data_IF_208376995010
#
_entry.id   IF_208376995010
#
_cell.length_a   1.000
_cell.length_b   1.000
_cell.length_c   1.000
_cell.angle_alpha   90.00
_cell.angle_beta   90.00
_cell.angle_gamma   90.00
#
_symmetry.space_group_name_H-M   'P 1'
#
loop_
_entity.id
_entity.type
_entity.pdbx_description
1 polymer ?
#
# COMPACT_ATOMS: atom_id res chain seq x y z
N UNK A 1 -15.39 -3.78 14.35
CA UNK A 1 -13.88 -3.79 13.50
C UNK A 1 -13.99 -2.21 13.09
N UNK A 2 -13.36 -1.45 13.63
CA UNK A 2 -13.19 0.24 12.47
C UNK A 2 -12.26 0.14 11.82
N UNK A 3 -11.73 -1.18 11.05
CA UNK A 3 -10.56 -1.28 10.45
C UNK A 3 -11.52 -1.53 9.10
N UNK A 4 -12.59 -2.11 8.73
CA UNK A 4 -13.36 -1.90 7.34
C UNK A 4 -13.88 -1.09 6.16
N UNK A 5 -13.74 0.12 6.75
CA UNK A 5 -14.16 1.48 6.66
C UNK A 5 -12.94 1.84 5.24
N UNK A 6 -11.73 1.86 5.47
CA UNK A 6 -10.16 2.20 5.74
C UNK A 6 -9.89 1.23 4.36
N UNK A 7 -10.33 -0.39 4.87
CA UNK A 7 -9.72 -1.10 3.70
C UNK A 7 -10.61 -1.37 2.43
N UNK A 8 -12.52 -0.89 2.38
CA UNK A 8 -12.79 -0.68 1.64
C UNK A 8 -12.67 0.39 0.33
N UNK A 9 -12.27 1.40 1.50
CA UNK A 9 -11.87 2.43 0.40
C UNK A 9 -10.19 2.09 -0.21
N UNK A 10 -9.25 1.30 0.29
CA UNK A 10 -7.67 1.13 -0.20
C UNK A 10 -8.05 0.16 -0.94
N UNK A 11 -9.15 -0.87 -1.00
CA UNK A 11 -9.27 -1.75 -2.46
C UNK A 11 -9.97 -1.01 -3.51
N UNK A 12 -10.79 -0.12 -3.17
CA UNK A 12 -11.64 0.60 -4.27
C UNK A 12 -10.31 1.45 -5.24
N UNK A 13 -9.56 2.29 -4.73
CA UNK A 13 -8.37 2.69 -4.95
C UNK A 13 -7.52 1.77 -5.61
N UNK A 14 -7.42 0.56 -5.03
CA UNK A 14 -6.45 -0.36 -5.99
C UNK A 14 -6.90 -1.19 -7.02
N UNK A 15 -8.61 -1.57 -7.16
CA UNK A 15 -9.18 -1.67 -8.14
C UNK A 15 -9.27 -0.80 -9.63
N UNK A 16 -9.16 0.71 -9.10
CA UNK A 16 -9.00 1.86 -10.17
C UNK A 16 -7.29 1.79 -10.60
N UNK A 17 -6.08 1.35 -9.75
CA UNK A 17 -4.91 2.08 -9.57
C UNK A 17 -4.56 0.75 -10.62
N UNK A 18 -4.94 -0.29 -10.63
CA UNK A 18 -4.52 -1.88 -11.34
C UNK A 18 -4.65 -1.58 -12.92
N UNK A 19 -5.97 -1.33 -13.26
CA UNK A 19 -6.45 -0.79 -15.02
C UNK A 19 -5.71 0.23 -15.06
N UNK A 20 -5.61 1.43 -14.28
CA UNK A 20 -4.47 2.46 -15.02
C UNK A 20 -3.47 2.26 -15.52
N UNK A 21 -2.82 1.43 -14.68
CA UNK A 21 -1.14 1.14 -14.74
C UNK A 21 -1.24 0.04 -15.87
N UNK A 22 -2.20 -0.76 -16.25
CA UNK A 22 -2.28 -1.33 -17.28
C UNK A 22 -2.27 -0.56 -18.76
N UNK A 23 -3.59 0.31 -18.21
CA UNK A 23 -4.19 0.81 -19.79
C UNK A 23 -2.79 1.94 -20.04
N UNK A 24 -1.68 2.63 -19.13
CA UNK A 24 -0.82 3.26 -19.37
C UNK A 24 0.50 2.41 -19.95
N UNK A 25 0.32 1.24 -19.24
CA UNK A 25 1.67 0.47 -20.10
C UNK A 25 1.25 0.03 -21.61
N UNK A 26 -0.09 -0.31 -22.02
CA UNK A 26 -0.75 -0.91 -23.38
C UNK A 26 -0.31 0.18 -23.91
N UNK A 27 -0.37 1.49 -23.93
CA UNK A 27 -0.17 2.62 -24.83
C UNK A 27 0.72 2.34 -25.33
N UNK A 28 1.90 2.18 -24.88
CA UNK A 28 3.37 2.35 -24.91
C UNK A 28 4.26 1.08 -25.29
N UNK A 29 3.31 0.01 -24.52
CA UNK A 29 4.07 -1.38 -24.82
C UNK A 29 3.34 -2.32 -26.21
N UNK A 30 2.07 -1.83 -26.29
CA UNK A 30 0.90 -2.86 -27.07
C UNK A 30 0.78 -4.18 -26.47
N UNK A 31 0.61 -5.51 -27.50
CA UNK A 31 0.57 -6.09 -26.36
C UNK A 31 1.31 -7.42 -25.54
N UNK A 32 2.54 -6.59 -25.90
CA UNK A 32 3.26 -6.93 -24.40
C UNK A 32 3.08 -6.71 -23.45
N UNK A 33 2.35 -5.54 -23.07
CA UNK A 33 2.08 -5.08 -22.00
C UNK A 33 1.09 -6.07 -21.12
N UNK A 34 0.58 -7.27 -22.08
CA UNK A 34 0.30 -7.93 -21.13
C UNK A 34 0.96 -9.20 -20.47
N UNK A 35 2.13 -9.31 -20.70
CA UNK A 35 3.03 -9.90 -19.24
C UNK A 35 2.77 -8.75 -18.16
N UNK A 36 2.64 -7.80 -17.85
CA UNK A 36 2.73 -7.00 -16.73
C UNK A 36 1.05 -7.44 -15.71
N UNK A 37 -0.03 -8.10 -16.49
CA UNK A 37 -1.39 -7.79 -15.55
C UNK A 37 -1.18 -8.96 -14.55
N UNK A 38 -0.20 -9.88 -14.90
CA UNK A 38 -0.05 -11.14 -13.65
C UNK A 38 1.00 -10.57 -12.06
N UNK A 39 2.12 -9.41 -12.65
CA UNK A 39 2.63 -8.79 -11.29
C UNK A 39 1.79 -7.48 -11.17
N UNK A 40 0.80 -7.10 -11.70
CA UNK A 40 0.06 -5.94 -11.44
C UNK A 40 -0.53 -6.25 -10.28
N UNK A 41 -1.84 -8.05 -10.81
CA UNK A 41 -2.49 -8.50 -9.72
C UNK A 41 -1.64 -9.26 -7.93
N UNK A 42 -0.75 -9.47 -8.06
CA UNK A 42 0.42 -10.09 -6.99
C UNK A 42 0.98 -8.82 -6.56
N UNK A 43 0.77 -6.95 -6.92
CA UNK A 43 1.73 -6.48 -6.06
C UNK A 43 0.38 -6.06 -5.76
N UNK A 44 -0.39 -5.60 -6.15
CA UNK A 44 -2.04 -5.34 -5.53
C UNK A 44 -2.40 -6.16 -4.26
N UNK A 45 -2.47 -7.67 -4.79
CA UNK A 45 -2.45 -8.32 -3.86
C UNK A 45 -1.57 -8.63 -2.33
N UNK A 46 -0.44 -8.27 -2.60
CA UNK A 46 0.62 -8.36 -1.37
C UNK A 46 0.64 -7.07 -0.69
N UNK A 47 0.42 -5.74 -1.58
CA UNK A 47 -0.22 -4.66 -0.47
C UNK A 47 -1.05 -4.27 -0.19
N UNK A 48 -2.82 -4.95 -0.54
CA UNK A 48 -3.61 -4.63 -0.05
C UNK A 48 -3.23 -6.10 1.48
N UNK A 49 -3.07 -6.93 1.34
CA UNK A 49 -2.40 -8.00 2.59
C UNK A 49 -1.62 -7.31 3.68
N UNK A 50 -0.78 -6.83 3.28
CA UNK A 50 0.25 -5.74 4.14
C UNK A 50 -0.61 -4.92 4.58
N UNK A 51 -1.44 -3.83 4.23
CA UNK A 51 -1.99 -3.35 4.98
C UNK A 51 -3.30 -3.70 5.56
N UNK A 52 -3.94 -4.42 5.74
CA UNK A 52 -4.78 -5.75 6.14
C UNK A 52 -4.00 -5.96 7.67
N UNK A 53 -2.70 -6.26 8.04
CA UNK A 53 -2.14 -6.42 8.20
C UNK A 53 -1.85 -5.56 9.03
N UNK A 54 -1.15 -3.91 8.69
CA UNK A 54 -1.04 -3.40 9.66
C UNK A 54 -2.12 -2.32 10.24
N UNK A 55 -3.70 -2.03 9.16
CA UNK A 55 -4.08 -1.93 10.07
C UNK A 55 -5.07 -2.23 11.10
N UNK A 56 -4.79 -3.98 11.30
CA UNK A 56 -5.24 -4.53 12.39
C UNK A 56 -4.54 -4.47 13.78
N UNK A 57 -2.95 -4.64 13.32
CA UNK A 57 -2.45 -4.38 13.99
C UNK A 57 -2.31 -3.26 15.22
N UNK A 58 -2.41 -1.46 14.01
CA UNK A 58 -2.66 -0.74 14.58
C UNK A 58 -3.97 -0.52 15.56
N UNK A 59 -5.07 -0.78 14.53
CA UNK A 59 -6.57 -0.55 15.53
C UNK A 59 -5.83 -1.49 17.17
N UNK A 60 -5.88 -2.75 17.24
CA UNK A 60 -5.01 -3.37 18.52
C UNK A 60 -4.50 -2.84 18.92
N UNK A 61 -2.75 -2.01 18.69
CA UNK A 61 -2.24 -1.33 19.23
C UNK A 61 -2.39 0.07 20.09
N UNK A 62 -3.42 1.20 19.22
CA UNK A 62 -4.54 1.74 19.84
C UNK A 62 -4.91 1.69 21.17
N UNK A 63 -5.53 0.82 20.91
CA UNK A 63 -6.30 -0.15 22.22
C UNK A 63 -5.45 0.23 23.76
N UNK A 64 -4.11 -0.24 23.50
CA UNK A 64 -3.54 -0.71 24.71
C UNK A 64 -2.29 0.63 24.82
N UNK A 65 -2.62 2.19 24.78
CA UNK A 65 -1.77 3.11 24.95
C UNK A 65 -0.36 3.77 23.99
N UNK A 66 -0.72 4.99 24.25
CA UNK A 66 -0.22 5.64 22.91
C UNK A 66 1.28 5.73 22.82
N UNK A 67 2.14 5.96 23.37
CA UNK A 67 3.85 5.91 23.68
C UNK A 67 4.32 4.85 22.20
N UNK A 68 3.61 3.57 22.34
CA UNK A 68 4.74 2.93 20.83
C UNK A 68 4.05 3.28 19.96
N UNK A 69 3.05 4.21 19.70
CA UNK A 69 2.32 4.23 18.40
C UNK A 69 3.15 4.94 17.13
N UNK A 70 4.21 5.50 17.14
CA UNK A 70 5.07 6.08 16.32
C UNK A 70 6.34 4.88 15.71
N UNK A 71 6.48 4.62 16.97
CA UNK A 71 7.79 3.62 16.72
C UNK A 71 6.62 2.19 15.60
N UNK A 72 5.70 2.35 15.97
CA UNK A 72 4.92 0.93 15.01
C UNK A 72 4.37 1.83 13.59
N UNK A 73 4.24 3.55 13.18
CA UNK A 73 4.00 3.62 12.17
C UNK A 73 5.22 3.46 11.28
N UNK A 74 6.77 3.85 12.34
CA UNK A 74 7.97 4.26 11.31
C UNK A 74 8.32 2.82 10.86
N UNK A 75 7.99 1.82 11.78
CA UNK A 75 8.39 0.17 11.38
C UNK A 75 7.66 -0.48 10.64
N UNK A 76 6.32 -0.07 10.56
CA UNK A 76 5.67 -0.53 9.10
C UNK A 76 6.17 0.38 7.70
N UNK A 77 6.66 1.39 7.68
CA UNK A 77 6.96 2.24 6.80
C UNK A 77 8.58 1.38 6.49
N UNK A 78 9.08 0.99 7.21
CA UNK A 78 9.89 0.51 7.05
C UNK A 78 10.33 -0.96 6.59
N UNK A 79 9.54 -2.00 6.89
CA UNK A 79 8.99 -3.08 6.53
C UNK A 79 8.46 -3.24 5.16
N UNK A 80 7.65 -1.69 5.04
CA UNK A 80 7.06 -2.13 3.94
C UNK A 80 8.15 -1.77 2.60
N UNK A 81 8.80 -0.87 2.26
CA UNK A 81 9.95 -0.85 1.67
C UNK A 81 10.87 -1.56 1.65
N UNK A 82 11.26 -1.98 2.57
CA UNK A 82 12.10 -3.64 2.43
C UNK A 82 11.28 -4.60 1.76
N UNK A 83 10.37 -4.60 2.15
CA UNK A 83 9.62 -6.01 1.12
C UNK A 83 8.94 -5.34 -0.04
N UNK A 84 9.20 -3.63 -0.59
CA UNK A 84 9.25 -3.59 -1.68
C UNK A 84 10.64 -3.51 -2.55
N UNK A 85 11.63 -4.11 -2.04
CA UNK A 85 13.26 -4.11 -2.46
C UNK A 85 13.07 -5.76 -3.01
N UNK A 86 12.83 -6.20 -1.78
CA UNK A 86 12.58 -7.53 -2.03
C UNK A 86 12.18 -7.91 -3.20
N UNK A 87 10.76 -7.31 -3.45
CA UNK A 87 9.95 -7.93 -4.23
C UNK A 87 10.62 -7.42 -6.00
N UNK A 88 11.42 -5.83 -5.68
CA UNK A 88 12.08 -5.63 -6.88
C UNK A 88 13.21 -6.42 -7.51
N UNK A 89 13.85 -7.00 -6.17
CA UNK A 89 14.79 -8.13 -6.23
C UNK A 89 14.83 -9.27 -6.69
N UNK A 90 13.77 -9.82 -6.51
CA UNK A 90 12.94 -11.03 -6.97
C UNK A 90 12.48 -10.87 -8.84
N UNK A 91 11.85 -9.83 -8.73
CA UNK A 91 11.87 -9.79 -10.62
C UNK A 91 13.19 -9.45 -11.25
N UNK A 92 13.49 -8.77 -10.59
CA UNK A 92 14.78 -8.30 -11.43
C UNK A 92 15.72 -9.57 -11.70
N UNK A 93 15.60 -10.48 -10.59
CA UNK A 93 16.75 -12.14 -10.94
C UNK A 93 15.98 -12.71 -11.84
N UNK A 94 14.75 -12.74 -11.89
CA UNK A 94 14.04 -13.99 -12.20
C UNK A 94 13.37 -13.59 -13.90
N UNK A 95 12.61 -12.38 -13.91
CA UNK A 95 12.46 -12.01 -15.02
C UNK A 95 13.16 -11.51 -16.19
N UNK A 96 14.04 -10.48 -15.40
CA UNK A 96 15.09 -9.38 -15.79
C UNK A 96 14.09 -9.20 -17.16
N UNK A 97 13.01 -8.50 -18.03
CA UNK A 97 12.41 -7.99 -18.74
C UNK A 97 11.53 -7.33 -18.11
N UNK A 98 11.34 -5.70 -19.21
CA UNK A 98 10.35 -5.04 -18.56
C UNK A 98 10.40 -4.19 -17.26
N UNK A 99 11.59 -4.53 -16.36
CA UNK A 99 11.83 -4.01 -15.34
C UNK A 99 11.33 -2.85 -15.11
N UNK A 100 11.45 -1.38 -15.96
CA UNK A 100 11.06 -0.39 -16.07
C UNK A 100 9.34 -0.06 -15.33
N UNK A 101 8.43 -1.13 -16.41
CA UNK A 101 7.32 -0.79 -15.95
C UNK A 101 7.07 -1.69 -14.56
N UNK A 102 7.50 -3.07 -14.29
CA UNK A 102 7.23 -3.47 -13.16
C UNK A 102 7.62 -2.86 -11.99
N UNK A 103 9.05 -1.50 -12.27
CA UNK A 103 9.10 -0.50 -10.64
C UNK A 103 8.04 0.51 -11.00
N UNK A 104 7.80 1.11 -12.22
CA UNK A 104 6.58 2.03 -12.19
C UNK A 104 5.44 1.80 -11.44
N UNK A 105 4.56 0.24 -11.46
CA UNK A 105 3.99 -0.49 -10.64
C UNK A 105 4.16 -0.53 -9.25
N UNK A 106 4.91 -0.98 -8.61
CA UNK A 106 5.29 -1.20 -7.80
C UNK A 106 5.42 0.13 -6.71
N UNK A 107 6.13 1.02 -7.78
CA UNK A 107 6.27 2.27 -6.78
C UNK A 107 4.72 2.84 -6.99
N UNK A 108 4.21 2.59 -7.94
CA UNK A 108 2.52 2.96 -8.03
C UNK A 108 1.97 2.96 -6.61
N UNK A 109 1.93 1.65 -6.64
CA UNK A 109 1.13 0.88 -5.69
C UNK A 109 1.95 1.37 -4.05
N UNK A 110 2.98 0.91 -3.95
CA UNK A 110 3.87 1.84 -3.11
C UNK A 110 3.14 3.03 -2.38
N UNK A 111 3.37 3.96 -3.25
CA UNK A 111 3.37 5.70 -2.81
C UNK A 111 2.02 5.71 -2.59
N UNK A 112 0.80 4.92 -3.50
CA UNK A 112 -0.59 5.11 -3.47
C UNK A 112 -0.91 4.61 -1.68
N UNK A 113 -0.38 3.22 -1.91
CA UNK A 113 -0.39 2.75 -0.03
C UNK A 113 -0.24 3.36 1.06
N UNK A 114 1.09 4.41 0.69
CA UNK A 114 1.94 4.55 1.97
C UNK A 114 0.90 6.18 1.77
N UNK A 115 0.96 7.15 0.85
CA UNK A 115 -0.16 8.23 1.07
C UNK A 115 -1.56 7.95 1.32
N UNK A 116 -2.20 6.82 1.37
CA UNK A 116 -3.44 6.42 1.79
C UNK A 116 -3.68 6.57 3.32
N UNK A 117 -2.77 5.50 3.81
CA UNK A 117 -2.52 5.33 5.13
C UNK A 117 -1.96 6.03 5.96
N UNK A 118 -1.19 6.95 5.50
CA UNK A 118 -0.37 7.94 6.21
C UNK A 118 -1.69 9.14 6.70
N UNK A 119 -2.64 9.37 5.36
CA UNK A 119 -3.39 10.05 5.56
C UNK A 119 -4.73 10.24 6.56
N UNK A 120 -4.98 8.66 6.59
CA UNK A 120 -5.74 7.63 7.43
C UNK A 120 -5.14 7.99 8.76
N UNK A 121 -3.88 7.73 9.16
CA UNK A 121 -3.58 7.78 10.54
C UNK A 121 -3.39 9.81 11.12
N UNK A 122 -3.05 10.32 10.17
CA UNK A 122 -2.98 11.47 10.73
C UNK A 122 -4.42 12.12 10.88
N UNK A 123 -5.51 11.62 9.87
CA UNK A 123 -7.47 11.94 10.14
C UNK A 123 -7.64 11.41 11.67
N UNK A 124 -7.77 9.86 11.77
CA UNK A 124 -7.36 9.47 13.34
C UNK A 124 -7.19 10.17 14.36
N UNK A 125 -5.70 10.34 14.55
CA UNK A 125 -5.50 11.12 15.26
C UNK A 125 -5.75 12.38 15.37
N UNK A 126 -5.73 13.42 14.57
CA UNK A 126 -6.80 14.79 14.56
C UNK A 126 -8.10 14.84 15.44
N UNK A 127 -8.91 13.58 15.15
CA UNK A 127 -10.17 13.35 15.56
C UNK A 127 -10.15 13.08 17.04
N UNK A 128 -8.95 12.17 17.53
CA UNK A 128 -8.30 11.65 18.84
C UNK A 128 -8.27 12.89 19.42
N UNK A 129 -7.59 13.94 19.58
CA UNK A 129 -7.16 15.15 19.91
C UNK A 129 -8.56 16.43 19.99
N UNK A 130 -9.42 16.46 18.73
CA UNK A 130 -10.52 17.09 19.23
C UNK A 130 -11.38 17.03 19.91
N UNK A 131 -11.88 15.21 20.16
CA UNK A 131 -12.41 14.76 21.17
C UNK A 131 -12.37 15.19 22.46
N UNK A 132 -10.41 14.97 22.79
CA UNK A 132 -10.17 15.00 24.14
C UNK A 132 -10.19 16.51 24.89
N UNK A 133 -10.00 17.56 23.21
CA UNK A 133 -10.48 19.35 24.28
C UNK A 133 -11.46 19.54 23.92
N UNK A 134 -12.37 18.60 23.73
CA UNK A 134 -13.84 18.97 23.99
C UNK A 134 -14.64 18.27 25.60
N UNK A 135 -14.01 17.68 26.12
CA UNK A 135 -14.18 17.05 27.06
C UNK A 135 -13.34 17.74 27.95
#
# INVERSE_FOLDING_TARGET
MKVAKPLISLAVVYLLLGPILFLLERNQLGMEALKQILPIILLGTFFFAFSFFELSFGDRLRRTQNKTMTGFYLTTKVVRLLSALVLFLIYALLVKTQLLYFTINLAGFYLVTTAFLSYYYIRVESKSKSEAKAS
#
